data_IF_969878398280
#
_entry.id   IF_969878398280
#
_cell.length_a   1.000
_cell.length_b   1.000
_cell.length_c   1.000
_cell.angle_alpha   90.00
_cell.angle_beta   90.00
_cell.angle_gamma   90.00
#
_symmetry.space_group_name_H-M   'P 1'
#
loop_
_entity.id
_entity.type
_entity.pdbx_description
1 polymer ?
#
# COMPACT_ATOMS: atom_id res chain seq x y z
N UNK A 1 6.70 -57.89 0.80
CA UNK A 1 7.57 -57.14 0.43
C UNK A 1 7.45 -55.64 -0.57
N UNK A 2 7.14 -54.97 -0.04
CA UNK A 2 7.86 -53.92 -0.75
C UNK A 2 7.42 -53.67 -2.32
N UNK A 3 7.50 -52.26 -2.85
CA UNK A 3 7.27 -50.91 -3.01
C UNK A 3 6.56 -50.65 -3.32
N UNK A 4 5.68 -49.03 -2.41
CA UNK A 4 5.53 -47.46 -3.17
C UNK A 4 6.68 -47.15 -4.06
N UNK A 5 6.43 -46.48 -4.66
CA UNK A 5 6.70 -45.35 -5.57
C UNK A 5 5.88 -44.34 -5.35
N UNK A 6 5.71 -43.49 -4.38
CA UNK A 6 5.29 -42.39 -4.87
C UNK A 6 6.11 -41.95 -5.58
N UNK A 7 6.15 -40.64 -6.66
CA UNK A 7 6.50 -39.87 -7.45
C UNK A 7 6.27 -38.74 -6.41
N UNK A 8 7.53 -38.16 -5.64
CA UNK A 8 6.93 -36.90 -5.23
C UNK A 8 7.69 -36.00 -6.08
N UNK A 9 6.76 -35.34 -7.07
CA UNK A 9 6.49 -34.26 -7.68
C UNK A 9 6.90 -32.86 -6.28
N UNK A 10 7.99 -32.54 -6.45
CA UNK A 10 8.69 -31.56 -6.50
C UNK A 10 7.37 -30.24 -6.71
N UNK A 11 7.01 -29.78 -6.61
CA UNK A 11 6.42 -28.46 -6.45
C UNK A 11 7.36 -27.57 -6.84
N UNK A 12 8.18 -26.78 -7.98
CA UNK A 12 8.95 -26.02 -7.77
C UNK A 12 8.47 -24.80 -6.91
N UNK A 13 9.42 -24.00 -6.16
CA UNK A 13 8.22 -22.72 -5.06
C UNK A 13 7.94 -22.28 -6.31
N UNK A 14 6.64 -21.46 -6.49
CA UNK A 14 5.88 -20.35 -7.31
C UNK A 14 6.56 -19.43 -7.21
N UNK A 15 7.99 -18.62 -7.80
CA UNK A 15 7.71 -17.53 -7.53
C UNK A 15 6.95 -16.64 -7.85
N UNK A 16 6.13 -16.93 -8.90
CA UNK A 16 4.82 -15.40 -9.18
C UNK A 16 3.88 -15.24 -8.01
N UNK A 17 3.10 -16.28 -7.07
CA UNK A 17 2.50 -16.56 -5.84
C UNK A 17 3.49 -15.51 -4.77
N UNK A 18 4.60 -15.27 -4.56
CA UNK A 18 4.92 -14.83 -3.11
C UNK A 18 4.57 -13.45 -3.54
N UNK A 19 5.01 -12.72 -4.30
CA UNK A 19 4.72 -11.53 -4.19
C UNK A 19 3.24 -11.02 -4.45
N UNK A 20 2.68 -11.62 -5.18
CA UNK A 20 1.01 -11.39 -4.84
C UNK A 20 0.66 -11.59 -3.12
N UNK A 21 1.29 -12.83 -3.26
CA UNK A 21 0.75 -13.29 -1.63
C UNK A 21 1.39 -12.13 -0.12
N UNK A 22 2.38 -11.27 -0.31
CA UNK A 22 2.98 -10.30 0.14
C UNK A 22 2.22 -8.70 -0.30
N UNK A 23 1.55 -8.73 -1.42
CA UNK A 23 0.09 -7.73 -1.94
C UNK A 23 -1.09 -7.93 -1.26
N UNK A 24 -1.56 -9.22 -1.16
CA UNK A 24 -2.69 -9.58 -0.56
C UNK A 24 -2.57 -9.69 0.91
N UNK A 25 -1.58 -10.06 1.81
CA UNK A 25 -1.23 -9.69 3.32
C UNK A 25 -1.35 -8.21 3.52
N UNK A 26 -0.30 -7.29 2.74
CA UNK A 26 -0.10 -5.55 2.70
C UNK A 26 -1.73 -4.87 2.60
N UNK A 27 -2.34 -5.57 2.13
CA UNK A 27 -3.84 -4.41 1.46
C UNK A 27 -4.64 -5.42 2.28
N UNK A 28 -5.05 -6.73 2.75
CA UNK A 28 -5.58 -7.01 3.70
C UNK A 28 -5.50 -6.67 5.27
N UNK A 29 -4.35 -6.50 5.33
CA UNK A 29 -3.44 -5.26 6.72
C UNK A 29 -4.32 -3.75 6.78
N UNK A 30 -4.15 -3.15 5.53
CA UNK A 30 -4.42 -2.24 5.47
C UNK A 30 -5.45 -1.72 5.25
N UNK A 31 -6.99 -2.52 4.72
CA UNK A 31 -8.32 -2.27 4.62
C UNK A 31 -8.88 -2.37 6.41
N UNK A 32 -8.17 -3.26 6.54
CA UNK A 32 -9.11 -3.66 8.48
C UNK A 32 -8.81 -2.20 9.47
N UNK A 33 -7.28 -1.97 8.85
CA UNK A 33 -6.44 -0.14 9.71
C UNK A 33 -7.61 0.44 8.99
N UNK A 34 -8.60 0.97 7.82
CA UNK A 34 -9.18 1.56 7.10
C UNK A 34 -10.17 1.87 7.65
N UNK A 35 -11.26 0.71 7.90
CA UNK A 35 -12.19 0.37 8.82
C UNK A 35 -12.34 0.80 10.38
N UNK A 36 -11.30 0.35 10.97
CA UNK A 36 -10.64 1.26 12.17
C UNK A 36 -11.05 2.73 12.26
N UNK A 37 -10.32 3.63 11.25
CA UNK A 37 -10.58 4.75 11.36
C UNK A 37 -12.00 5.71 10.45
N UNK A 38 -13.08 4.40 10.05
CA UNK A 38 -14.09 5.05 9.38
C UNK A 38 -14.70 6.00 10.09
N UNK A 39 -15.11 5.89 11.73
CA UNK A 39 -15.94 7.25 12.68
C UNK A 39 -14.99 8.30 12.58
N UNK A 40 -13.45 8.14 12.48
CA UNK A 40 -12.80 9.83 12.58
C UNK A 40 -12.30 10.16 10.97
N UNK A 41 -12.98 9.82 9.92
CA UNK A 41 -12.59 10.51 8.55
C UNK A 41 -13.56 10.26 7.97
N UNK A 42 -14.82 10.23 8.24
CA UNK A 42 -16.34 10.21 7.54
C UNK A 42 -16.51 11.43 7.67
N UNK A 43 -17.18 12.27 6.58
CA UNK A 43 -17.23 13.64 6.24
C UNK A 43 -16.48 14.79 6.11
N UNK A 44 -15.44 14.61 7.36
CA UNK A 44 -14.81 15.82 6.77
C UNK A 44 -13.22 15.64 7.47
N UNK A 45 -12.74 14.52 6.52
CA UNK A 45 -11.18 14.22 6.06
C UNK A 45 -10.49 15.70 4.88
N UNK A 46 -9.64 15.91 5.38
CA UNK A 46 -8.71 17.03 4.58
C UNK A 46 -8.08 16.07 3.96
N UNK A 47 -7.01 16.65 2.86
CA UNK A 47 -6.69 15.91 2.20
C UNK A 47 -5.01 15.82 3.05
N UNK A 48 -4.55 16.52 4.10
CA UNK A 48 -3.79 16.58 5.17
C UNK A 48 -4.10 15.10 5.93
N UNK A 49 -5.34 15.15 6.42
CA UNK A 49 -5.88 13.96 7.29
C UNK A 49 -5.59 12.30 6.48
N UNK A 50 -6.39 12.30 5.05
CA UNK A 50 -5.89 11.46 4.56
C UNK A 50 -4.67 10.90 4.05
N UNK A 51 -3.86 12.13 3.75
CA UNK A 51 -2.46 11.56 3.81
C UNK A 51 -1.53 11.00 4.54
N UNK A 52 -2.18 11.35 5.75
CA UNK A 52 -1.18 11.33 7.43
C UNK A 52 -1.81 9.93 7.74
N UNK A 53 -2.88 9.57 6.99
CA UNK A 53 -3.57 8.36 7.19
C UNK A 53 -3.05 7.23 6.81
N UNK A 54 -2.92 7.40 5.48
CA UNK A 54 -1.98 6.36 4.37
C UNK A 54 -0.75 6.24 5.04
N UNK A 55 0.03 7.44 5.43
CA UNK A 55 1.59 7.13 6.00
C UNK A 55 1.31 6.56 6.93
N UNK A 56 0.44 6.85 7.55
CA UNK A 56 0.37 5.86 9.36
C UNK A 56 -0.11 4.37 9.04
N UNK A 57 -0.48 3.90 7.84
CA UNK A 57 -1.04 3.09 7.80
C UNK A 57 -0.17 1.49 7.13
N UNK A 58 0.37 2.22 5.98
CA UNK A 58 1.80 1.86 5.13
C UNK A 58 2.94 1.79 6.69
N UNK A 59 3.27 2.69 7.46
CA UNK A 59 4.26 2.45 8.50
C UNK A 59 3.68 1.45 9.16
N UNK A 60 2.70 1.21 9.82
CA UNK A 60 2.17 0.13 10.86
C UNK A 60 2.53 -1.36 10.33
N UNK A 61 2.22 -1.03 8.82
CA UNK A 61 1.87 -2.71 7.91
C UNK A 61 3.77 -2.94 8.27
N UNK A 62 4.16 -2.03 7.69
CA UNK A 62 5.68 -2.43 7.67
C UNK A 62 6.62 -2.54 8.86
N UNK A 63 6.32 -1.77 9.58
CA UNK A 63 6.86 -2.25 11.54
C UNK A 63 6.31 -3.45 11.87
N UNK A 64 4.92 -3.72 11.73
CA UNK A 64 4.53 -5.54 12.01
C UNK A 64 4.95 -6.16 11.04
N UNK A 65 5.30 -5.93 9.77
CA UNK A 65 5.91 -6.90 8.85
C UNK A 65 7.49 -7.28 9.18
N UNK A 66 7.87 -6.18 9.60
CA UNK A 66 9.59 -6.33 9.73
C UNK A 66 9.73 -7.36 11.34
N UNK A 67 8.95 -6.81 12.40
CA UNK A 67 8.40 -7.31 13.65
C UNK A 67 8.23 -9.25 13.40
N UNK A 68 7.70 -9.07 12.38
CA UNK A 68 7.26 -11.00 11.69
C UNK A 68 8.43 -11.40 10.64
N UNK A 69 9.17 -10.50 10.37
CA UNK A 69 9.98 -11.36 9.76
C UNK A 69 9.88 -11.12 7.96
N UNK A 70 8.92 -10.38 7.34
CA UNK A 70 8.24 -9.86 6.36
C UNK A 70 8.64 -8.76 5.82
N UNK A 71 9.58 -8.55 4.84
CA UNK A 71 9.52 -7.74 3.96
C UNK A 71 8.99 -7.03 2.81
N UNK A 72 8.46 -6.35 2.87
CA UNK A 72 7.58 -5.72 1.59
C UNK A 72 8.35 -4.92 0.30
N UNK A 73 8.53 -5.65 -0.77
CA UNK A 73 8.82 -4.77 -1.55
C UNK A 73 8.68 -3.82 -2.21
N UNK A 74 9.27 -2.89 -2.85
CA UNK A 74 8.70 -1.21 -2.76
C UNK A 74 7.71 -1.40 -3.90
N UNK A 75 7.08 -2.64 -5.14
CA UNK A 75 6.16 -2.29 -5.53
C UNK A 75 5.08 -3.12 -4.85
N UNK A 76 4.99 -3.97 -4.03
CA UNK A 76 3.96 -3.93 -2.91
C UNK A 76 3.65 -2.63 -2.07
N UNK A 77 4.44 -2.08 -1.90
CA UNK A 77 4.57 -0.84 -0.93
C UNK A 77 3.64 0.23 -2.07
N UNK A 78 4.21 0.61 -2.99
CA UNK A 78 3.58 1.17 -3.89
C UNK A 78 1.86 0.99 -4.50
N UNK A 79 1.86 -0.23 -5.01
CA UNK A 79 0.65 -0.25 -5.41
C UNK A 79 -0.41 -0.86 -4.28
N UNK A 80 -0.16 -1.73 -3.03
CA UNK A 80 -0.65 -1.51 -2.08
C UNK A 80 -1.34 -0.20 -1.27
N UNK A 81 -0.50 0.72 -1.23
CA UNK A 81 -1.05 2.05 -0.59
C UNK A 81 -1.65 2.70 -1.42
N UNK A 82 -2.03 2.70 -3.23
CA UNK A 82 -2.66 3.18 -3.69
C UNK A 82 -4.19 2.34 -3.29
N UNK A 83 -4.48 0.86 -3.31
CA UNK A 83 -5.55 0.56 -3.12
C UNK A 83 -6.37 1.20 -1.59
N UNK A 84 -5.28 1.02 -0.48
CA UNK A 84 -5.63 1.62 0.71
C UNK A 84 -6.12 2.70 0.48
N UNK A 85 -5.35 3.56 -0.14
CA UNK A 85 -5.93 5.13 -0.21
C UNK A 85 -7.01 5.04 -1.17
N UNK A 86 -7.41 3.66 -2.55
CA UNK A 86 -9.29 3.61 -2.81
C UNK A 86 -9.58 3.63 -1.42
N UNK A 87 -9.84 2.80 -0.81
CA UNK A 87 -10.80 2.27 0.72
C UNK A 87 -10.90 3.82 1.64
N UNK A 88 -9.51 4.19 2.03
CA UNK A 88 -9.69 5.68 2.94
C UNK A 88 -10.53 6.29 2.09
N UNK A 89 -10.49 6.96 0.60
CA UNK A 89 -11.21 7.69 0.41
C UNK A 89 -13.00 7.42 0.12
N UNK A 90 -12.91 6.11 -0.31
CA UNK A 90 -14.53 5.51 0.24
C UNK A 90 -15.26 5.44 1.39
N UNK A 91 -14.27 5.24 2.32
CA UNK A 91 -14.93 5.63 3.97
C UNK A 91 -14.58 6.65 4.29
N UNK A 92 -14.31 7.50 4.07
CA UNK A 92 -14.33 9.20 4.67
C UNK A 92 -15.35 9.70 3.44
N UNK A 93 -16.15 9.03 3.02
CA UNK A 93 -16.91 9.78 2.03
C UNK A 93 -17.12 11.17 1.30
N UNK A 94 -15.11 11.76 1.46
CA UNK A 94 -15.27 12.79 0.61
C UNK A 94 -15.20 12.71 -0.75
N UNK A 95 -15.42 13.40 -1.68
CA UNK A 95 -14.95 14.23 -3.01
C UNK A 95 -14.16 14.34 -3.43
N UNK A 96 -12.96 13.74 -3.99
CA UNK A 96 -11.51 14.57 -4.12
C UNK A 96 -11.50 14.35 -5.29
N UNK A 97 -10.93 15.57 -6.24
CA UNK A 97 -10.33 15.62 -7.51
C UNK A 97 -9.34 14.94 -7.66
N UNK A 98 -8.57 14.65 -9.20
CA UNK A 98 -7.17 14.20 -9.16
C UNK A 98 -5.97 15.07 -8.75
N UNK A 99 -6.42 16.16 -8.79
CA UNK A 99 -5.23 17.19 -7.85
C UNK A 99 -5.28 17.15 -6.35
N UNK A 100 -6.41 16.75 -5.94
CA UNK A 100 -6.43 16.56 -4.36
C UNK A 100 -5.85 15.37 -4.39
N UNK A 101 -5.90 14.18 -4.82
CA UNK A 101 -5.64 12.83 -5.27
C UNK A 101 -4.22 12.66 -5.38
N UNK A 102 -3.18 13.42 -6.11
CA UNK A 102 -2.09 13.84 -5.91
C UNK A 102 -1.46 14.47 -4.84
N UNK A 103 -1.98 15.15 -4.19
CA UNK A 103 -1.62 16.31 -2.71
C UNK A 103 -2.02 15.11 -1.83
N UNK A 104 -2.87 13.84 -2.08
CA UNK A 104 -2.96 13.18 -0.44
C UNK A 104 -1.42 12.24 -0.50
N UNK A 105 -1.22 11.51 -1.66
CA UNK A 105 -0.13 11.00 -2.04
C UNK A 105 1.24 11.84 -1.80
N UNK A 106 0.98 12.59 -2.18
CA UNK A 106 2.52 14.06 -1.53
C UNK A 106 2.59 14.16 -0.29
N UNK A 107 1.43 14.34 0.73
CA UNK A 107 1.67 14.34 1.68
C UNK A 107 2.05 13.05 2.49
N UNK A 108 1.51 11.94 1.80
CA UNK A 108 1.65 10.37 2.58
C UNK A 108 3.20 10.14 1.96
N UNK A 109 3.75 10.82 0.78
CA UNK A 109 5.59 10.40 0.67
C UNK A 109 6.20 11.16 1.33
N UNK A 110 5.90 12.18 1.19
CA UNK A 110 6.45 13.65 1.86
C UNK A 110 6.85 13.12 3.11
N UNK A 111 5.48 12.49 4.13
CA UNK A 111 5.83 11.76 5.84
C UNK A 111 6.70 11.05 5.80
N UNK A 112 6.49 10.05 4.81
CA UNK A 112 7.20 8.47 4.83
C UNK A 112 8.67 9.10 4.27
N UNK A 113 9.51 9.35 3.48
CA UNK A 113 10.39 10.37 3.58
C UNK A 113 11.46 10.72 4.51
N UNK A 114 10.09 11.91 5.26
CA UNK A 114 10.71 12.72 6.66
C UNK A 114 11.35 11.11 7.70
N UNK A 115 10.09 10.10 7.65
CA UNK A 115 10.83 9.05 8.80
C UNK A 115 11.65 7.65 8.40
N UNK A 116 11.67 7.32 7.31
CA UNK A 116 12.33 6.42 6.83
C UNK A 116 13.99 6.97 6.36
N UNK A 117 14.05 8.06 5.58
CA UNK A 117 15.56 8.86 5.34
C UNK A 117 16.19 8.98 6.41
N UNK A 118 16.01 9.33 7.46
CA UNK A 118 16.91 9.15 8.48
C UNK A 118 17.43 8.18 9.36
N UNK A 119 16.12 7.15 8.82
CA UNK A 119 16.44 5.69 9.74
C UNK A 119 17.22 4.77 8.61
N UNK A 120 17.89 4.98 7.21
CA UNK A 120 18.38 4.36 7.00
C UNK A 120 17.34 3.08 6.29
N UNK A 121 16.42 3.23 5.94
CA UNK A 121 15.29 2.27 5.64
C UNK A 121 14.79 1.91 3.90
N UNK A 122 15.06 3.41 3.38
CA UNK A 122 15.44 3.71 1.94
C UNK A 122 16.78 4.20 1.52
N UNK A 123 16.99 3.85 -0.01
CA UNK A 123 18.23 4.89 -0.66
C UNK A 123 17.27 6.12 -1.03
N UNK A 124 18.50 6.93 -1.51
CA UNK A 124 18.11 8.17 -2.51
C UNK A 124 17.60 7.38 -3.44
N UNK A 125 18.07 6.71 -4.39
CA UNK A 125 16.80 5.92 -5.32
C UNK A 125 15.57 5.65 -5.78
N UNK A 126 15.28 4.79 -4.51
CA UNK A 126 13.88 4.63 -3.70
C UNK A 126 13.08 5.51 -3.41
N UNK A 127 13.40 6.43 -3.20
CA UNK A 127 12.88 7.65 -2.31
C UNK A 127 12.92 8.39 -4.02
N UNK A 128 13.13 8.49 -4.94
CA UNK A 128 12.86 8.83 -6.11
C UNK A 128 12.13 8.56 -6.65
N UNK A 129 12.39 7.17 -6.85
CA UNK A 129 11.38 6.11 -7.31
C UNK A 129 9.38 6.57 -6.71
N UNK A 130 9.70 6.26 -5.29
CA UNK A 130 8.19 6.98 -4.80
C UNK A 130 7.89 8.07 -5.14
N UNK A 131 8.87 8.94 -5.23
CA UNK A 131 8.47 10.56 -5.76
C UNK A 131 7.77 10.64 -6.97
N UNK A 132 8.40 10.03 -7.99
CA UNK A 132 7.69 9.61 -9.58
C UNK A 132 6.70 9.02 -9.73
N UNK A 133 6.45 8.28 -8.74
CA UNK A 133 5.36 7.34 -8.94
C UNK A 133 3.65 8.02 -8.45
N UNK A 134 4.21 9.08 -7.43
CA UNK A 134 3.51 10.03 -6.59
C UNK A 134 2.61 10.95 -7.96
N UNK A 135 3.72 11.17 -8.62
CA UNK A 135 3.39 12.58 -10.03
C UNK A 135 3.05 11.79 -11.09
N UNK A 136 3.54 10.92 -11.59
CA UNK A 136 3.18 10.22 -12.86
C UNK A 136 1.87 9.22 -13.01
N UNK A 137 1.39 8.97 -12.02
CA UNK A 137 0.40 7.36 -12.76
C UNK A 137 -1.21 7.02 -11.93
N UNK A 138 -1.33 8.33 -10.99
CA UNK A 138 -2.59 7.97 -9.56
C UNK A 138 -3.63 8.50 -10.58
N UNK A 139 -3.47 9.33 -11.80
CA UNK A 139 -4.39 10.30 -12.47
C UNK A 139 -5.12 8.35 -13.32
N UNK A 140 -4.18 7.46 -13.60
CA UNK A 140 -4.58 6.48 -14.68
C UNK A 140 -5.36 5.40 -13.88
N UNK A 141 -5.08 4.90 -12.89
CA UNK A 141 -5.69 3.69 -11.90
C UNK A 141 -6.37 3.53 -11.45
N UNK A 142 -6.97 5.44 -11.24
CA UNK A 142 -8.43 5.79 -10.28
C UNK A 142 -8.76 6.41 -11.46
N UNK A 143 -8.74 6.60 -12.23
CA UNK A 143 -9.65 6.91 -13.56
C UNK A 143 -10.48 5.86 -13.88
N UNK A 144 -9.67 4.79 -14.00
CA UNK A 144 -10.53 3.38 -14.66
C UNK A 144 -11.70 2.82 -13.70
N UNK A 145 -11.17 3.43 -12.04
CA UNK A 145 -11.63 2.57 -11.52
C UNK A 145 -13.12 3.34 -10.74
N UNK A 146 -13.21 4.51 -11.25
CA UNK A 146 -14.60 5.32 -10.52
C UNK A 146 -15.07 5.29 -11.79
N UNK A 147 -14.82 4.37 -12.92
CA UNK A 147 -16.22 4.82 -14.03
C UNK A 147 -17.31 3.44 -14.37
N UNK A 148 -17.78 3.21 -12.44
CA UNK A 148 -19.05 2.41 -12.64
C UNK A 148 -20.36 2.84 -12.62
N UNK A 149 -20.66 2.97 -13.73
CA UNK A 149 -22.45 3.41 -13.79
C UNK A 149 -22.84 4.23 -12.85
#
# INVERSE_FOLDING_TARGET
MQNQKQKTEMKQPDQGNEGQNLYDIFVAQGVKMVHGLEGKLKGNASIYDLGNALFYIVRAIETEGAENGIRFPLSVLLHGSNEILGHLIDVSQVKITEGQLKAVVGVAVGRYVENVAPAGRMTRGQIGQFAQHAQGDIGEQFGRSFQVH
#
